data_IF_353847287542
#
_entry.id   IF_353847287542
#
_cell.length_a   1.000
_cell.length_b   1.000
_cell.length_c   1.000
_cell.angle_alpha   90.00
_cell.angle_beta   90.00
_cell.angle_gamma   90.00
#
_symmetry.space_group_name_H-M   'P 1'
#
loop_
_entity.id
_entity.type
_entity.pdbx_description
1 polymer ?
#
# COMPACT_ATOMS: atom_id res chain seq x y z
N UNK A 1 6.54 -1.05 0.05
CA UNK A 1 4.87 -0.58 -0.51
C UNK A 1 4.06 -1.86 0.39
N UNK A 2 3.24 -1.74 0.74
CA UNK A 2 2.83 -2.64 1.95
C UNK A 2 1.55 -2.74 1.39
N UNK A 3 1.41 -4.09 0.40
CA UNK A 3 -0.27 -4.74 -0.18
C UNK A 3 -0.57 -5.51 0.96
N UNK A 4 -1.08 -4.60 1.84
CA UNK A 4 -2.21 -5.17 2.57
C UNK A 4 -3.08 -6.05 1.76
N UNK A 5 -2.86 -7.78 2.03
CA UNK A 5 -4.53 -8.30 1.26
C UNK A 5 -5.54 -8.29 2.09
N UNK A 6 -6.59 -8.96 1.59
CA UNK A 6 -7.71 -9.09 2.06
C UNK A 6 -7.53 -10.16 3.77
N UNK A 7 -6.06 -10.73 3.66
CA UNK A 7 -6.00 -11.55 4.77
C UNK A 7 -5.43 -11.08 5.53
N UNK A 8 -4.61 -10.08 5.43
CA UNK A 8 -4.33 -8.80 6.73
C UNK A 8 -5.14 -8.64 7.50
N UNK A 9 -6.34 -7.81 6.87
CA UNK A 9 -7.60 -7.39 7.54
C UNK A 9 -7.64 -8.49 8.31
N UNK A 10 -8.10 -9.79 8.19
CA UNK A 10 -8.70 -10.53 8.68
C UNK A 10 -8.40 -11.04 9.97
N UNK A 11 -7.45 -10.79 9.79
CA UNK A 11 -5.95 -11.09 11.00
C UNK A 11 -6.11 -9.89 12.36
N UNK A 12 -6.52 -8.86 11.89
CA UNK A 12 -6.77 -7.42 12.44
C UNK A 12 -7.61 -7.21 13.06
N UNK A 13 -8.88 -8.44 12.06
CA UNK A 13 -10.33 -7.94 12.57
C UNK A 13 -10.70 -9.02 13.66
N UNK A 14 -10.13 -10.15 13.13
CA UNK A 14 -10.01 -11.59 14.58
C UNK A 14 -9.70 -10.97 15.40
N UNK A 15 -8.88 -9.96 15.64
CA UNK A 15 -7.76 -9.41 16.98
C UNK A 15 -9.05 -8.61 17.79
N UNK A 16 -10.20 -8.14 17.08
CA UNK A 16 -10.87 -6.80 18.10
C UNK A 16 -12.25 -7.90 18.22
N UNK A 17 -11.69 -8.58 19.64
CA UNK A 17 -12.85 -8.42 20.91
C UNK A 17 -12.36 -7.28 21.63
N UNK A 18 -13.68 -6.47 21.89
CA UNK A 18 -14.36 -5.13 22.37
C UNK A 18 -14.30 -3.82 21.53
N UNK A 19 -15.11 -3.75 21.10
CA UNK A 19 -15.48 -2.27 20.57
C UNK A 19 -16.27 -1.80 21.52
N UNK A 20 -15.93 -0.87 22.49
CA UNK A 20 -16.25 -0.13 23.50
C UNK A 20 -15.45 1.26 23.94
N UNK A 21 -15.65 2.62 23.73
CA UNK A 21 -15.03 3.47 24.39
C UNK A 21 -16.26 4.42 24.87
N UNK A 22 -15.99 4.20 26.22
CA UNK A 22 -17.05 5.29 26.81
C UNK A 22 -16.42 6.80 27.44
N UNK A 23 -17.40 7.69 26.89
CA UNK A 23 -16.55 9.23 27.32
C UNK A 23 -16.17 9.42 28.29
N UNK A 24 -15.49 8.88 28.84
CA UNK A 24 -15.03 9.32 30.72
C UNK A 24 -13.59 8.40 30.69
N UNK A 25 -12.70 8.14 29.98
CA UNK A 25 -11.52 7.98 30.09
C UNK A 25 -10.35 8.96 29.68
N UNK A 26 -10.19 10.27 30.47
CA UNK A 26 -9.07 10.92 30.51
C UNK A 26 -8.00 10.42 30.10
N UNK A 27 -7.67 11.10 28.72
CA UNK A 27 -6.09 10.94 28.21
C UNK A 27 -4.64 10.94 29.17
N UNK A 28 -4.80 11.39 30.13
CA UNK A 28 -3.97 11.93 31.37
C UNK A 28 -3.60 11.11 32.69
N UNK A 29 -3.63 9.69 32.48
CA UNK A 29 -3.21 8.28 33.71
C UNK A 29 -2.16 9.22 33.78
N UNK A 30 -2.40 9.64 35.01
CA UNK A 30 -0.86 10.31 36.20
C UNK A 30 -0.08 9.21 36.38
N UNK A 31 1.05 9.93 35.95
CA UNK A 31 2.51 8.94 35.98
C UNK A 31 2.69 7.96 37.56
N UNK A 32 1.86 7.19 37.26
CA UNK A 32 1.97 5.70 38.32
C UNK A 32 2.62 4.58 37.44
N UNK A 33 3.95 4.45 38.09
CA UNK A 33 4.35 3.13 37.42
C UNK A 33 4.45 2.15 36.92
N UNK A 34 3.76 2.18 35.51
CA UNK A 34 3.23 0.96 35.07
C UNK A 34 4.52 -0.19 34.60
N UNK A 35 3.72 -0.99 34.90
CA UNK A 35 5.29 -2.34 34.28
C UNK A 35 4.74 -2.35 32.92
N UNK A 36 6.26 -2.57 32.55
CA UNK A 36 6.53 -2.99 31.01
C UNK A 36 5.19 -3.91 30.45
N UNK A 37 4.98 -4.90 30.52
CA UNK A 37 3.57 -5.80 30.03
C UNK A 37 2.97 -5.06 29.93
N UNK A 38 2.35 -3.74 31.38
CA UNK A 38 1.06 -3.03 31.64
C UNK A 38 1.19 -2.13 29.83
N UNK A 39 2.28 -1.44 29.74
CA UNK A 39 2.23 -0.91 29.08
C UNK A 39 1.89 -0.91 27.37
N UNK A 40 2.50 -2.67 27.39
CA UNK A 40 2.73 -3.26 25.91
C UNK A 40 0.92 -3.57 25.84
N UNK A 41 0.55 -3.87 26.73
CA UNK A 41 -0.99 -4.22 27.40
C UNK A 41 -1.96 -3.27 26.32
N UNK A 42 -1.56 -1.79 27.22
CA UNK A 42 -1.55 -0.91 26.99
C UNK A 42 -2.09 -0.06 25.34
N UNK A 43 -1.02 -0.18 24.64
CA UNK A 43 0.02 -0.30 23.48
C UNK A 43 -0.94 -0.63 22.37
N UNK A 44 -1.01 -2.28 22.98
CA UNK A 44 -1.80 -3.61 21.97
C UNK A 44 -3.38 -2.91 22.03
N UNK A 45 -3.60 -2.70 23.16
CA UNK A 45 -5.35 -1.54 23.55
C UNK A 45 -6.02 -0.89 22.71
N UNK A 46 -4.82 0.35 22.91
CA UNK A 46 -4.74 1.05 21.77
C UNK A 46 -4.36 1.48 20.63
N UNK A 47 -3.81 0.58 19.96
CA UNK A 47 -3.39 0.09 18.76
C UNK A 47 -4.47 -0.46 17.99
N UNK A 48 -5.30 -1.75 18.44
CA UNK A 48 -6.46 -1.94 18.23
C UNK A 48 -7.75 -1.27 17.71
N UNK A 49 -7.77 0.08 18.61
CA UNK A 49 -8.90 0.70 18.71
C UNK A 49 -8.59 2.20 18.17
N UNK A 50 -7.15 2.31 17.55
CA UNK A 50 -6.83 3.34 16.22
C UNK A 50 -7.75 3.74 15.20
N UNK A 51 -7.82 1.88 14.67
CA UNK A 51 -9.28 2.23 13.51
C UNK A 51 -10.44 2.49 13.59
N UNK A 52 -10.80 2.39 14.81
CA UNK A 52 -11.97 2.92 15.15
C UNK A 52 -12.05 4.03 14.89
N UNK A 53 -11.35 4.59 16.15
CA UNK A 53 -11.39 6.21 16.45
C UNK A 53 -11.03 7.02 14.52
N UNK A 54 -10.39 6.46 14.01
CA UNK A 54 -9.58 7.30 12.50
C UNK A 54 -10.80 6.93 11.92
N UNK A 55 -12.44 5.92 12.17
CA UNK A 55 -13.25 5.71 11.03
C UNK A 55 -14.31 6.62 11.75
N UNK A 56 -14.35 6.87 12.94
CA UNK A 56 -15.39 8.12 14.04
C UNK A 56 -14.61 9.38 13.18
N UNK A 57 -13.57 9.48 13.34
CA UNK A 57 -13.29 10.96 12.53
C UNK A 57 -13.38 11.44 11.33
N UNK A 58 -13.39 10.22 10.23
CA UNK A 58 -13.47 10.36 8.70
C UNK A 58 -15.26 10.39 8.86
N UNK A 59 -15.93 9.65 9.43
CA UNK A 59 -17.31 9.74 9.47
C UNK A 59 -17.51 10.82 9.39
N UNK A 60 -17.20 11.42 10.80
CA UNK A 60 -17.46 13.36 11.33
C UNK A 60 -17.03 14.34 10.41
N UNK A 61 -16.07 14.44 10.20
CA UNK A 61 -15.63 15.03 8.78
C UNK A 61 -16.60 15.00 7.72
N UNK A 62 -16.94 13.59 6.98
CA UNK A 62 -17.94 13.81 6.06
C UNK A 62 -19.64 13.90 6.20
N UNK A 63 -19.76 13.86 7.65
CA UNK A 63 -21.02 14.49 8.31
C UNK A 63 -21.13 15.64 8.44
N UNK A 64 -20.24 16.29 8.81
CA UNK A 64 -19.87 18.46 8.71
C UNK A 64 -19.90 18.65 7.40
N UNK A 65 -19.51 18.13 6.11
CA UNK A 65 -19.59 18.70 4.83
C UNK A 65 -21.40 18.38 4.54
N UNK A 66 -22.12 17.34 5.17
CA UNK A 66 -23.25 17.08 4.42
C UNK A 66 -24.14 18.28 4.79
N UNK A 67 -23.89 18.59 6.42
CA UNK A 67 -24.76 19.54 7.30
C UNK A 67 -23.72 21.25 6.59
N UNK A 68 -22.82 21.41 6.34
CA UNK A 68 -22.85 22.79 5.98
C UNK A 68 -23.43 22.79 4.25
N UNK A 69 -23.44 21.61 3.62
CA UNK A 69 -23.96 21.65 2.30
C UNK A 69 -25.52 21.77 2.61
N UNK A 70 -26.22 21.67 3.67
CA UNK A 70 -27.86 21.78 3.75
C UNK A 70 -28.10 22.63 4.43
N UNK A 71 -26.84 23.48 5.36
CA UNK A 71 -27.20 24.95 5.43
C UNK A 71 -26.98 26.37 4.32
N UNK A 72 -26.69 25.03 2.86
CA UNK A 72 -26.45 26.36 1.88
C UNK A 72 -27.49 26.43 0.68
N UNK A 73 -28.21 27.15 0.96
CA UNK A 73 -29.27 26.94 -0.39
C UNK A 73 -28.72 27.58 -1.85
N UNK A 74 -27.36 27.91 -2.06
CA UNK A 74 -26.63 27.71 -3.14
C UNK A 74 -25.72 26.43 -3.54
N UNK A 75 -25.41 26.09 -5.06
CA UNK A 75 -24.80 25.33 -5.38
C UNK A 75 -23.45 25.66 -4.54
N UNK A 76 -22.56 26.34 -4.46
CA UNK A 76 -21.18 26.58 -3.57
C UNK A 76 -21.53 26.78 -1.99
N UNK A 77 -20.82 25.78 -1.36
CA UNK A 77 -20.89 26.50 0.25
C UNK A 77 -20.14 27.16 0.40
N UNK A 78 -20.50 28.58 0.95
CA UNK A 78 -19.75 30.05 1.76
C UNK A 78 -19.85 29.72 3.10
N UNK A 79 -18.56 28.71 3.25
CA UNK A 79 -18.11 28.27 4.84
C UNK A 79 -18.02 29.48 5.48
N UNK A 80 -17.35 30.60 4.65
CA UNK A 80 -17.41 32.00 5.92
C UNK A 80 -18.94 32.23 6.26
N UNK A 81 -19.51 32.62 5.59
CA UNK A 81 -20.74 32.47 6.23
C UNK A 81 -21.45 31.99 6.82
N UNK A 82 -21.06 30.19 7.15
CA UNK A 82 -21.50 29.60 8.06
C UNK A 82 -20.92 29.88 9.49
N UNK A 83 -19.83 29.77 9.28
CA UNK A 83 -19.40 29.97 10.51
C UNK A 83 -19.22 31.17 11.07
N UNK A 84 -19.64 32.45 10.71
CA UNK A 84 -20.20 33.51 11.19
C UNK A 84 -21.44 33.26 12.08
N UNK A 85 -22.41 32.57 10.86
CA UNK A 85 -23.98 32.85 11.54
C UNK A 85 -23.70 31.59 12.61
N UNK A 86 -23.02 30.37 12.51
CA UNK A 86 -23.23 29.02 13.32
C UNK A 86 -22.27 29.25 14.31
N UNK A 87 -21.24 29.72 14.14
CA UNK A 87 -19.53 28.94 15.39
C UNK A 87 -19.15 30.45 15.67
N UNK A 88 -19.33 31.53 15.61
CA UNK A 88 -18.98 32.58 16.03
C UNK A 88 -19.02 33.06 17.42
N UNK A 89 -19.75 32.66 17.55
CA UNK A 89 -20.46 32.75 18.95
C UNK A 89 -20.22 31.55 20.22
N UNK A 90 -19.52 30.81 19.72
CA UNK A 90 -18.83 29.63 20.14
C UNK A 90 -18.04 29.97 21.18
N UNK A 91 -17.92 28.64 22.68
CA UNK A 91 -17.24 29.45 23.50
C UNK A 91 -15.34 29.10 22.98
N UNK A 92 -15.53 28.34 22.19
CA UNK A 92 -14.02 28.38 21.39
C UNK A 92 -13.92 27.74 20.40
N UNK A 93 -14.25 28.72 19.41
CA UNK A 93 -14.49 28.15 17.95
C UNK A 93 -13.58 27.85 17.11
N UNK A 94 -13.51 26.77 16.03
CA UNK A 94 -12.42 26.58 14.97
C UNK A 94 -12.41 28.02 14.55
N UNK A 95 -11.17 28.14 13.73
CA UNK A 95 -10.60 28.99 13.28
C UNK A 95 -11.94 28.91 11.53
N UNK A 96 -11.92 29.80 10.60
CA UNK A 96 -12.29 29.51 9.27
C UNK A 96 -11.90 28.62 8.63
N UNK A 97 -10.10 28.25 8.67
CA UNK A 97 -9.26 27.35 7.74
C UNK A 97 -9.39 26.17 8.25
N UNK A 98 -9.73 26.36 9.45
CA UNK A 98 -10.15 24.98 10.06
C UNK A 98 -11.17 24.20 9.89
N UNK A 99 -12.44 24.66 9.53
CA UNK A 99 -13.87 24.49 9.05
C UNK A 99 -13.81 24.03 7.24
N UNK A 100 -12.71 25.36 6.49
CA UNK A 100 -12.68 24.91 5.48
C UNK A 100 -11.50 23.61 5.31
N UNK A 101 -10.53 23.48 6.33
CA UNK A 101 -9.81 22.24 6.35
C UNK A 101 -10.84 20.84 6.27
N UNK A 102 -11.24 20.72 7.12
CA UNK A 102 -12.66 19.99 7.70
C UNK A 102 -13.47 19.69 7.07
N UNK A 103 -14.14 20.67 6.07
CA UNK A 103 -15.50 20.38 5.35
C UNK A 103 -14.47 19.79 3.64
N UNK A 104 -12.98 20.47 3.33
CA UNK A 104 -12.39 19.43 2.30
C UNK A 104 -12.31 18.35 2.50
N UNK A 105 -11.78 17.60 3.71
CA UNK A 105 -11.54 16.51 3.67
C UNK A 105 -13.19 15.69 3.80
N UNK A 106 -13.50 15.84 4.63
CA UNK A 106 -15.31 15.31 4.58
C UNK A 106 -15.98 15.39 2.91
N UNK A 107 -15.60 16.33 2.14
CA UNK A 107 -16.16 16.08 0.60
C UNK A 107 -15.07 15.15 0.23
N UNK A 108 -13.57 14.96 0.50
CA UNK A 108 -13.20 13.70 -0.29
C UNK A 108 -13.77 12.34 0.16
N UNK A 109 -13.35 12.20 1.42
CA UNK A 109 -13.79 11.20 1.90
C UNK A 109 -15.90 10.56 1.55
N UNK A 110 -16.38 11.61 1.48
CA UNK A 110 -17.96 11.46 0.73
C UNK A 110 -17.56 10.78 -1.07
N UNK A 111 -16.55 11.84 -1.61
CA UNK A 111 -16.64 11.07 -2.98
C UNK A 111 -16.13 9.88 -3.30
N UNK A 112 -14.91 9.60 -2.64
CA UNK A 112 -14.45 8.02 -2.18
C UNK A 112 -15.80 7.35 -1.49
N UNK A 113 -16.25 7.17 -0.51
CA UNK A 113 -17.61 6.58 -0.47
C UNK A 113 -18.47 6.40 -1.82
N UNK A 114 -19.23 7.32 -2.10
CA UNK A 114 -19.53 7.59 -3.68
C UNK A 114 -19.20 6.84 -4.56
N UNK A 115 -17.71 6.53 -5.00
CA UNK A 115 -16.99 5.82 -5.71
C UNK A 115 -17.57 4.65 -5.48
N UNK A 116 -16.96 3.64 -4.30
CA UNK A 116 -16.70 2.84 -3.80
C UNK A 116 -18.06 2.24 -2.90
N UNK A 117 -17.85 2.26 -1.79
CA UNK A 117 -18.65 2.43 -0.62
C UNK A 117 -18.29 2.95 0.49
N UNK A 118 -19.55 2.92 1.91
CA UNK A 118 -18.85 3.36 3.15
C UNK A 118 -18.39 2.32 3.68
N UNK A 119 -17.81 1.09 3.16
CA UNK A 119 -17.33 0.30 3.86
C UNK A 119 -15.37 0.19 3.20
N UNK A 120 -15.48 1.03 2.02
CA UNK A 120 -13.66 1.41 1.40
C UNK A 120 -13.64 2.65 2.93
N UNK A 121 -14.05 3.32 3.27
CA UNK A 121 -13.51 4.25 4.82
C UNK A 121 -13.22 3.30 5.65
N UNK A 122 -14.18 2.58 5.94
CA UNK A 122 -14.00 1.55 7.21
C UNK A 122 -12.62 0.69 6.59
N UNK A 123 -11.89 0.29 5.72
CA UNK A 123 -10.60 -0.04 5.17
C UNK A 123 -9.63 0.82 5.14
N UNK A 124 -10.24 1.61 5.01
CA UNK A 124 -8.76 2.99 5.08
C UNK A 124 -8.42 3.09 6.28
N UNK A 125 -9.31 2.81 7.45
CA UNK A 125 -9.38 3.19 8.69
C UNK A 125 -8.21 2.50 9.14
N UNK A 126 -8.56 1.08 8.87
CA UNK A 126 -8.16 -0.11 9.48
C UNK A 126 -6.34 -0.12 9.08
N UNK A 127 -6.46 0.42 7.56
CA UNK A 127 -5.01 -0.08 7.24
C UNK A 127 -4.00 1.63 7.29
N UNK A 128 -5.04 2.43 8.41
CA UNK A 128 -3.93 3.51 8.18
C UNK A 128 -3.62 4.03 6.58
N UNK A 129 -4.23 4.10 5.93
CA UNK A 129 -4.33 4.95 4.34
C UNK A 129 -4.86 5.76 4.22
N UNK A 130 -5.84 5.95 5.49
CA UNK A 130 -7.06 7.37 5.13
C UNK A 130 -6.08 8.92 5.10
N UNK A 131 -4.63 8.74 5.69
CA UNK A 131 -4.15 10.03 6.09
C UNK A 131 -3.36 10.43 4.73
N UNK A 132 -2.98 9.61 3.79
CA UNK A 132 -2.24 9.99 2.21
C UNK A 132 -3.53 10.49 1.81
N UNK A 133 -4.65 9.71 1.89
CA UNK A 133 -5.98 9.84 0.62
C UNK A 133 -6.24 11.97 1.41
N UNK A 134 -6.66 11.72 2.09
CA UNK A 134 -7.44 13.26 2.71
C UNK A 134 -6.32 14.44 2.52
N UNK A 135 -4.94 13.87 2.67
CA UNK A 135 -3.81 14.62 1.79
C UNK A 135 -3.67 15.31 0.22
N UNK A 136 -4.33 14.22 0.00
CA UNK A 136 -4.27 14.60 -1.45
C UNK A 136 -5.08 15.37 -2.20
N UNK A 137 -4.26 16.26 -3.38
CA UNK A 137 -5.54 17.24 -4.18
C UNK A 137 -6.92 16.39 -4.45
N UNK A 138 -7.79 17.56 -4.49
CA UNK A 138 -9.43 17.46 -4.78
C UNK A 138 -9.29 16.62 -5.91
N UNK A 139 -8.79 16.49 -6.78
CA UNK A 139 -8.75 15.72 -8.21
C UNK A 139 -8.56 14.36 -8.31
N UNK A 140 -7.53 14.03 -7.35
CA UNK A 140 -7.32 12.45 -6.85
C UNK A 140 -8.49 12.24 -6.08
N UNK A 141 -9.08 12.74 -5.32
CA UNK A 141 -10.41 12.27 -4.98
C UNK A 141 -11.61 11.79 -6.01
N UNK A 142 -11.44 12.72 -6.76
CA UNK A 142 -12.43 12.51 -7.69
C UNK A 142 -12.22 11.65 -8.95
N UNK A 143 -10.73 11.35 -8.99
CA UNK A 143 -10.20 10.56 -10.13
C UNK A 143 -10.76 8.95 -9.56
N UNK A 144 -10.28 9.03 -8.36
CA UNK A 144 -10.44 7.63 -7.56
C UNK A 144 -11.57 7.23 -7.44
N UNK A 145 -12.64 8.19 -7.21
CA UNK A 145 -14.41 8.16 -6.83
C UNK A 145 -14.46 7.39 -8.51
N UNK A 146 -14.31 7.84 -9.34
CA UNK A 146 -14.50 7.30 -10.37
C UNK A 146 -14.10 6.09 -11.33
N UNK A 147 -12.64 6.00 -10.85
CA UNK A 147 -12.35 4.66 -11.10
C UNK A 147 -12.61 3.27 -10.57
N UNK A 148 -13.43 3.44 -9.46
CA UNK A 148 -13.76 2.79 -8.19
C UNK A 148 -15.27 2.37 -8.54
N UNK A 149 -15.90 3.46 -9.18
CA UNK A 149 -17.15 3.76 -9.51
C UNK A 149 -17.94 2.75 -10.77
N UNK A 150 -16.66 3.34 -11.69
CA UNK A 150 -16.87 2.50 -13.21
C UNK A 150 -15.85 1.76 -13.53
N UNK A 151 -14.95 0.58 -12.85
CA UNK A 151 -13.73 0.16 -13.47
C UNK A 151 -13.58 -0.21 -14.57
N UNK A 152 -12.43 0.29 -15.42
CA UNK A 152 -12.57 -0.51 -16.98
C UNK A 152 -11.89 -1.61 -17.01
N UNK A 153 -12.24 -2.61 -17.10
CA UNK A 153 -12.16 -4.23 -17.44
C UNK A 153 -10.69 -4.66 -18.36
N UNK A 154 -10.43 -3.60 -19.17
CA UNK A 154 -9.55 -4.34 -19.88
C UNK A 154 -7.96 -3.07 -19.47
N UNK A 155 -8.32 -2.13 -18.47
CA UNK A 155 -7.17 -1.13 -17.76
C UNK A 155 -6.52 -2.37 -16.05
N UNK A 156 -4.98 -1.74 -16.53
CA UNK A 156 -4.69 -2.64 -14.89
C UNK A 156 -5.41 -2.36 -13.72
N UNK A 157 -5.71 -0.76 -13.49
CA UNK A 157 -6.51 0.24 -12.57
C UNK A 157 -7.86 -0.64 -12.23
N UNK A 158 -8.42 -1.18 -13.59
CA UNK A 158 -9.93 -1.59 -13.28
C UNK A 158 -9.95 -2.56 -12.75
N UNK A 159 -8.85 -3.41 -13.32
CA UNK A 159 -8.79 -4.99 -13.38
C UNK A 159 -8.87 -4.86 -11.26
N UNK A 160 -7.34 -4.07 -11.20
CA UNK A 160 -7.10 -3.95 -9.40
C UNK A 160 -8.63 -4.02 -8.27
N UNK A 161 -9.32 -2.97 -8.97
CA UNK A 161 -10.68 -2.46 -8.37
C UNK A 161 -11.63 -3.89 -8.46
N UNK A 162 -11.78 -4.78 -9.85
CA UNK A 162 -12.85 -5.55 -9.71
C UNK A 162 -12.68 -6.81 -8.98
N UNK A 163 -11.49 -7.54 -9.13
CA UNK A 163 -10.38 -8.41 -8.34
C UNK A 163 -10.45 -7.94 -7.07
N UNK A 164 -9.89 -6.75 -6.63
CA UNK A 164 -9.29 -6.86 -5.20
C UNK A 164 -10.14 -6.01 -4.34
N UNK A 165 -10.59 -4.83 -4.76
CA UNK A 165 -11.05 -3.90 -4.18
C UNK A 165 -12.66 -3.96 -3.70
N UNK A 166 -13.12 -4.64 -4.60
CA UNK A 166 -14.75 -4.97 -4.56
C UNK A 166 -14.99 -5.84 -4.12
N UNK A 167 -14.39 -7.09 -3.81
CA UNK A 167 -14.66 -8.01 -3.37
C UNK A 167 -14.26 -8.14 -1.74
N UNK A 168 -13.02 -7.48 -1.32
CA UNK A 168 -13.12 -6.85 -0.19
C UNK A 168 -13.77 -5.89 0.57
N UNK A 169 -14.46 -4.77 -0.11
CA UNK A 169 -15.66 -4.36 0.58
C UNK A 169 -17.02 -5.17 0.55
N UNK A 170 -17.01 -5.76 -0.48
CA UNK A 170 -18.39 -6.77 -0.25
C UNK A 170 -17.87 -7.86 1.34
N UNK A 171 -17.16 -8.67 1.10
CA UNK A 171 -16.99 -8.96 2.62
C UNK A 171 -16.98 -7.74 3.64
N UNK A 172 -16.18 -7.08 4.04
CA UNK A 172 -16.79 -5.96 5.28
C UNK A 172 -18.20 -5.90 5.15
N UNK A 173 -18.95 -5.55 4.07
CA UNK A 173 -20.35 -5.80 3.99
C UNK A 173 -21.23 -6.55 4.51
N UNK A 174 -20.70 -7.49 4.46
CA UNK A 174 -21.56 -9.46 4.75
C UNK A 174 -21.28 -9.60 6.33
N UNK A 175 -19.99 -9.17 7.06
CA UNK A 175 -19.78 -9.07 8.16
C UNK A 175 -19.97 -8.16 9.32
N UNK A 176 -20.51 -7.19 8.52
CA UNK A 176 -20.76 -5.49 9.59
C UNK A 176 -21.72 -5.24 8.43
N UNK A 177 -23.15 -5.17 9.24
CA UNK A 177 -24.13 -4.09 8.76
C UNK A 177 -24.15 -2.86 9.38
N UNK A 178 -23.79 -1.68 8.73
CA UNK A 178 -23.86 -0.42 9.13
C UNK A 178 -25.50 -0.05 8.66
N UNK A 179 -25.99 0.37 9.59
CA UNK A 179 -27.38 1.19 8.85
C UNK A 179 -27.00 2.82 8.53
N UNK A 180 -27.88 3.21 7.74
CA UNK A 180 -27.76 4.41 7.15
C UNK A 180 -27.78 5.57 8.46
N UNK A 181 -28.89 5.09 9.30
CA UNK A 181 -29.13 6.09 10.54
C UNK A 181 -27.99 5.98 11.40
N UNK A 182 -27.42 4.85 11.42
CA UNK A 182 -26.36 4.57 11.98
C UNK A 182 -25.12 5.41 11.77
N UNK A 183 -24.47 6.02 10.19
CA UNK A 183 -23.94 7.04 10.21
C UNK A 183 -25.02 8.60 9.61
N UNK A 184 -25.90 8.30 9.69
CA UNK A 184 -26.16 9.86 8.92
C UNK A 184 -27.72 10.29 9.84
N UNK A 185 -27.63 11.56 10.58
CA UNK A 185 -29.07 11.86 10.92
C UNK A 185 -30.28 11.76 9.82
N UNK A 186 -31.35 11.00 11.02
CA UNK A 186 -33.04 10.69 10.71
C UNK A 186 -33.35 11.99 9.72
N UNK A 187 -33.09 13.30 10.05
CA UNK A 187 -33.70 14.44 9.20
C UNK A 187 -33.04 14.77 7.70
N UNK A 188 -32.03 13.93 7.67
CA UNK A 188 -31.28 13.86 6.58
C UNK A 188 -31.42 12.94 5.31
N UNK A 189 -31.93 11.74 6.03
CA UNK A 189 -31.98 10.84 5.56
C UNK A 189 -33.76 10.66 4.87
N UNK A 190 -34.66 11.33 6.02
CA UNK A 190 -35.96 11.15 5.17
C UNK A 190 -35.73 12.62 4.07
N UNK A 191 -34.70 13.64 4.62
CA UNK A 191 -35.02 14.93 2.87
C UNK A 191 -35.35 14.15 1.64
N UNK A 192 -34.21 12.85 1.69
CA UNK A 192 -33.74 12.41 0.77
C UNK A 192 -34.63 11.13 -0.02
N UNK A 193 -35.16 10.55 1.04
CA UNK A 193 -36.37 9.33 1.07
C UNK A 193 -35.31 8.13 1.21
N UNK A 194 -34.24 8.33 1.71
CA UNK A 194 -33.84 7.34 2.18
C UNK A 194 -34.27 6.70 3.67
N UNK A 195 -34.65 5.32 3.97
CA UNK A 195 -35.22 5.02 4.78
C UNK A 195 -33.89 4.35 5.92
N UNK A 196 -33.81 4.71 7.25
CA UNK A 196 -32.90 4.95 8.13
C UNK A 196 -32.52 3.98 8.66
N UNK A 197 -33.35 2.58 8.23
CA UNK A 197 -32.64 1.41 8.30
C UNK A 197 -32.44 0.56 7.45
N UNK A 198 -32.08 1.10 6.24
CA UNK A 198 -31.12 0.78 4.64
C UNK A 198 -29.82 0.38 5.40
N UNK A 199 -29.56 -0.55 4.68
CA UNK A 199 -28.10 -0.77 4.90
C UNK A 199 -27.04 -0.04 4.29
N UNK A 200 -25.68 0.38 4.57
CA UNK A 200 -24.87 0.63 3.48
C UNK A 200 -24.21 0.20 2.66
N UNK A 201 -24.57 -1.07 2.72
CA UNK A 201 -24.83 -1.94 1.29
C UNK A 201 -25.20 -1.81 0.27
N UNK A 202 -26.72 -0.86 0.55
CA UNK A 202 -27.50 -0.80 -0.22
C UNK A 202 -26.76 0.24 -1.19
N UNK A 203 -26.33 0.25 -2.51
CA UNK A 203 -25.74 0.91 -3.61
C UNK A 203 -26.43 2.30 -4.03
N UNK A 204 -27.38 1.87 -4.20
CA UNK A 204 -28.72 2.64 -4.79
C UNK A 204 -29.25 3.92 -3.58
N UNK A 205 -29.31 3.28 -2.39
CA UNK A 205 -29.44 4.42 -1.41
C UNK A 205 -28.19 5.48 -0.66
N UNK A 206 -26.82 4.34 -0.81
CA UNK A 206 -25.68 5.62 -1.30
C UNK A 206 -25.82 6.39 -2.12
N UNK A 207 -25.96 5.68 -3.47
CA UNK A 207 -25.87 6.78 -4.78
C UNK A 207 -26.63 7.67 -3.94
N UNK A 208 -28.13 7.98 -4.19
CA UNK A 208 -28.94 8.93 -3.63
C UNK A 208 -28.42 10.02 -2.72
N UNK A 209 -27.62 9.26 -1.81
CA UNK A 209 -27.41 10.11 -0.68
C UNK A 209 -26.02 10.88 -0.89
N UNK A 210 -25.11 10.31 -1.57
CA UNK A 210 -24.22 11.23 -1.93
C UNK A 210 -24.16 11.77 -3.57
N UNK A 211 -24.93 11.77 -4.13
CA UNK A 211 -25.84 12.72 -5.06
C UNK A 211 -26.13 14.23 -4.41
N UNK A 212 -26.69 14.25 -3.07
CA UNK A 212 -27.07 15.05 -2.16
C UNK A 212 -25.87 16.62 -1.94
N UNK A 213 -24.75 15.97 -2.10
CA UNK A 213 -23.80 16.88 -1.60
C UNK A 213 -23.33 17.93 -3.10
N UNK A 214 -23.54 19.09 -2.88
CA UNK A 214 -23.22 20.28 -3.96
C UNK A 214 -22.40 19.78 -4.65
N UNK A 215 -21.93 19.84 -5.88
CA UNK A 215 -20.50 19.43 -6.71
C UNK A 215 -20.35 20.24 -7.79
N UNK A 216 -19.66 21.20 -7.69
CA UNK A 216 -19.56 22.45 -9.24
C UNK A 216 -18.24 21.89 -10.12
N UNK A 217 -17.76 20.59 -9.20
CA UNK A 217 -16.33 19.80 -10.34
C UNK A 217 -16.39 18.78 -9.89
N UNK A 218 -17.23 17.66 -9.94
CA UNK A 218 -17.03 16.85 -9.74
C UNK A 218 -18.68 16.26 -9.48
N UNK A 219 -18.82 15.37 -11.24
CA UNK A 219 -20.04 14.57 -11.55
C UNK A 219 -19.72 13.47 -11.31
N UNK A 220 -20.04 12.31 -10.52
CA UNK A 220 -19.28 10.66 -10.81
C UNK A 220 -20.34 10.35 -11.42
N UNK A 221 -18.92 9.62 -11.99
CA UNK A 221 -19.83 8.60 -13.51
C UNK A 221 -21.07 7.54 -13.02
N UNK A 222 -22.04 6.77 -14.07
CA UNK A 222 -22.64 6.24 -13.73
C UNK A 222 -21.83 4.90 -13.01
N UNK A 223 -22.86 3.80 -11.83
CA UNK A 223 -22.11 3.01 -11.28
C UNK A 223 -21.65 1.83 -12.18
N UNK A 224 -21.15 1.00 -12.14
CA UNK A 224 -20.97 -0.33 -13.19
C UNK A 224 -21.28 -1.17 -12.72
N UNK A 225 -23.12 -1.41 -13.00
CA UNK A 225 -23.53 -2.45 -12.43
C UNK A 225 -23.48 -4.11 -12.51
N UNK A 226 -22.23 -3.83 -13.43
CA UNK A 226 -21.77 -5.57 -13.81
C UNK A 226 -20.78 -5.72 -12.71
N UNK A 227 -19.91 -4.85 -12.75
CA UNK A 227 -18.61 -4.69 -12.05
C UNK A 227 -19.15 -5.20 -10.17
N UNK A 228 -20.59 -4.05 -9.71
CA UNK A 228 -20.96 -3.86 -8.31
C UNK A 228 -21.94 -5.23 -8.55
N UNK A 229 -22.52 -6.24 -9.45
CA UNK A 229 -23.09 -6.99 -8.78
C UNK A 229 -23.11 -8.02 -7.63
N UNK A 230 -22.09 -8.24 -7.18
CA UNK A 230 -21.84 -8.65 -5.78
C UNK A 230 -22.58 -8.03 -4.81
N UNK A 231 -22.65 -6.70 -4.93
CA UNK A 231 -23.68 -5.47 -3.45
C UNK A 231 -24.91 -6.07 -4.43
N UNK A 232 -25.54 -6.60 -4.94
CA UNK A 232 -26.97 -6.38 -5.78
C UNK A 232 -27.45 -8.02 -5.62
N UNK A 233 -26.61 -8.81 -5.27
CA UNK A 233 -27.22 -10.81 -5.64
C UNK A 233 -26.79 -11.26 -4.29
N UNK A 234 -26.93 -10.26 -3.26
CA UNK A 234 -27.42 -10.81 -2.01
C UNK A 234 -28.91 -11.00 -1.82
N UNK A 235 -29.20 -11.97 -2.60
CA UNK A 235 -30.67 -12.71 -2.32
C UNK A 235 -30.75 -13.40 -0.76
N UNK A 236 -31.60 -12.55 -0.42
CA UNK A 236 -32.59 -12.98 0.72
C UNK A 236 -32.90 -14.32 1.40
N UNK A 237 -32.40 -14.59 2.09
CA UNK A 237 -32.17 -15.15 3.61
C UNK A 237 -30.43 -15.58 4.61
N UNK A 238 -31.27 -13.80 5.19
CA UNK A 238 -30.55 -14.30 6.64
C UNK A 238 -31.84 -13.88 7.12
N UNK A 239 -31.98 -14.29 8.56
CA UNK A 239 -33.33 -13.90 9.35
C UNK A 239 -32.68 -12.71 9.89
N UNK A 240 -33.72 -11.94 10.30
CA UNK A 240 -33.73 -10.80 10.77
C UNK A 240 -33.34 -10.73 12.39
N UNK A 241 -31.82 -10.78 12.45
CA UNK A 241 -31.48 -10.38 14.01
C UNK A 241 -32.42 -9.31 14.57
N UNK A 242 -32.96 -9.46 15.68
CA UNK A 242 -34.00 -8.67 16.80
C UNK A 242 -32.94 -7.01 16.40
N UNK A 243 -34.02 -6.13 16.61
CA UNK A 243 -33.83 -4.65 16.77
C UNK A 243 -33.01 -4.11 17.78
N UNK A 244 -31.89 -3.67 17.17
CA UNK A 244 -30.46 -3.25 18.24
C UNK A 244 -30.70 -1.53 17.57
N UNK A 245 -30.82 -1.34 19.54
CA UNK A 245 -30.90 -0.30 20.24
C UNK A 245 -30.27 0.88 19.24
N UNK A 246 -31.04 2.12 19.34
CA UNK A 246 -30.06 3.33 18.92
C UNK A 246 -28.90 3.96 19.52
N UNK A 247 -27.66 4.07 18.58
CA UNK A 247 -26.25 4.38 18.71
C UNK A 247 -25.79 5.21 20.15
N UNK A 248 -26.85 5.44 20.84
CA UNK A 248 -25.80 6.20 22.02
C UNK A 248 -25.35 5.24 23.01
N UNK A 249 -25.29 3.99 22.64
CA UNK A 249 -24.36 3.53 24.20
C UNK A 249 -24.28 1.85 23.39
N UNK A 250 -22.66 1.51 23.48
CA UNK A 250 -22.27 0.03 22.31
C UNK A 250 -22.97 -0.91 23.73
N UNK A 251 -23.18 -1.62 23.50
CA UNK A 251 -23.31 -3.29 23.85
C UNK A 251 -21.24 -3.99 23.21
N UNK A 252 -20.89 -5.05 24.38
CA UNK A 252 -19.73 -5.77 24.35
C UNK A 252 -20.15 -6.81 23.13
N UNK A 253 -19.25 -6.92 22.36
CA UNK A 253 -19.32 -8.12 21.69
C UNK A 253 -19.54 -9.73 22.19
N UNK A 254 -19.25 -9.88 23.45
CA UNK A 254 -19.06 -11.28 24.52
C UNK A 254 -20.30 -12.15 24.28
N UNK A 255 -21.32 -11.36 23.72
CA UNK A 255 -22.76 -12.02 24.16
C UNK A 255 -23.00 -12.56 22.69
N UNK A 256 -22.46 -13.04 21.68
CA UNK A 256 -22.11 -13.69 20.64
C UNK A 256 -20.92 -14.64 20.40
N UNK A 257 -21.43 -15.37 21.29
CA UNK A 257 -20.65 -17.20 21.48
C UNK A 257 -21.49 -18.29 21.99
N UNK A 258 -21.49 -19.14 21.29
CA UNK A 258 -21.54 -20.35 21.64
C UNK A 258 -22.78 -21.24 21.99
N UNK A 259 -23.91 -20.83 20.70
CA UNK A 259 -24.30 -22.00 20.59
C UNK A 259 -25.62 -22.04 19.02
N UNK A 260 -25.10 -22.98 18.37
CA UNK A 260 -25.51 -23.34 16.61
C UNK A 260 -24.58 -23.72 15.80
N UNK A 261 -23.16 -23.83 16.16
CA UNK A 261 -22.50 -24.44 14.93
C UNK A 261 -22.81 -25.99 15.04
N UNK A 262 -24.14 -26.33 14.13
CA UNK A 262 -24.61 -27.25 13.60
C UNK A 262 -25.77 -27.20 12.36
N UNK A 263 -24.63 -27.99 11.53
CA UNK A 263 -25.55 -27.85 10.35
C UNK A 263 -26.41 -26.68 9.35
N UNK A 264 -25.63 -26.12 9.12
CA UNK A 264 -25.70 -25.17 7.34
C UNK A 264 -25.19 -25.97 6.58
N UNK A 265 -25.39 -26.02 5.21
CA UNK A 265 -24.27 -25.98 3.63
C UNK A 265 -23.75 -24.48 3.37
N UNK A 266 -22.59 -24.69 3.03
CA UNK A 266 -21.99 -23.85 2.84
C UNK A 266 -22.36 -23.60 1.37
N UNK A 267 -22.59 -22.32 0.79
CA UNK A 267 -23.02 -22.22 -0.53
C UNK A 267 -21.14 -21.98 -1.03
N UNK A 268 -21.35 -22.83 -2.18
CA UNK A 268 -19.71 -22.57 -3.10
C UNK A 268 -19.24 -21.37 -3.46
N UNK A 269 -18.12 -20.62 -2.90
CA UNK A 269 -17.30 -19.76 -3.81
C UNK A 269 -16.88 -20.62 -4.71
N UNK A 270 -16.33 -19.83 -5.69
CA UNK A 270 -15.72 -20.35 -6.56
C UNK A 270 -14.30 -20.97 -5.89
N UNK A 271 -13.97 -21.85 -6.17
CA UNK A 271 -12.07 -22.59 -5.22
C UNK A 271 -11.61 -21.67 -4.81
N UNK A 272 -11.10 -21.10 -4.13
CA UNK A 272 -10.07 -20.95 -2.90
C UNK A 272 -9.54 -21.97 -2.91
N UNK A 273 -7.89 -22.44 -3.36
CA UNK A 273 -7.79 -23.82 -3.35
C UNK A 273 -7.00 -23.78 -2.09
N UNK A 274 -7.30 -24.22 -0.88
CA UNK A 274 -7.09 -24.61 0.62
C UNK A 274 -5.30 -24.18 0.84
N UNK A 275 -5.25 -22.84 1.37
CA UNK A 275 -3.94 -23.10 1.86
C UNK A 275 -3.78 -23.96 2.80
N UNK A 276 -3.16 -24.84 2.62
CA UNK A 276 -2.90 -25.85 3.79
C UNK A 276 -1.84 -24.84 4.53
N UNK A 277 -2.03 -25.09 5.97
CA UNK A 277 -1.28 -24.50 7.25
C UNK A 277 0.10 -24.00 6.55
N UNK A 278 0.56 -22.93 6.14
CA UNK A 278 1.97 -22.35 5.95
C UNK A 278 3.23 -23.53 6.35
N UNK A 279 3.27 -24.26 5.25
CA UNK A 279 4.15 -25.53 5.76
C UNK A 279 5.06 -24.36 5.99
N UNK A 280 5.86 -24.22 7.17
CA UNK A 280 7.35 -24.09 7.42
C UNK A 280 8.12 -24.76 6.78
N UNK A 281 7.98 -25.19 5.86
CA UNK A 281 9.25 -25.59 4.91
C UNK A 281 10.41 -24.65 4.85
N UNK A 282 10.86 -24.57 5.68
CA UNK A 282 12.45 -23.82 5.65
C UNK A 282 12.88 -23.50 4.25
N UNK A 283 12.49 -22.57 4.00
CA UNK A 283 13.01 -22.12 2.41
C UNK A 283 14.69 -22.87 1.79
N UNK A 284 14.33 -23.12 1.09
CA UNK A 284 15.77 -24.49 0.44
C UNK A 284 16.71 -23.57 0.11
N UNK A 285 17.76 -23.51 1.04
CA UNK A 285 18.97 -22.22 0.76
C UNK A 285 20.12 -23.38 0.21
N UNK A 286 20.43 -23.09 -1.03
CA UNK A 286 21.69 -23.50 -1.60
C UNK A 286 22.65 -22.64 -1.39
N UNK A 287 23.99 -22.61 -0.93
CA UNK A 287 25.05 -21.49 -0.49
C UNK A 287 26.12 -22.18 -1.59
N UNK A 288 26.66 -21.47 -2.05
CA UNK A 288 27.88 -21.64 -3.25
C UNK A 288 29.12 -20.55 -2.98
N UNK A 289 30.32 -20.90 -2.47
CA UNK A 289 31.22 -20.29 -2.71
C UNK A 289 32.30 -19.68 -3.98
N UNK A 290 32.43 -18.63 -4.34
CA UNK A 290 33.18 -18.24 -5.61
C UNK A 290 34.47 -18.49 -5.21
N UNK A 291 35.54 -17.96 -6.36
CA UNK A 291 36.62 -17.13 -6.02
C UNK A 291 36.86 -15.99 -5.86
N UNK A 292 35.61 -15.24 -6.04
CA UNK A 292 35.84 -13.51 -5.94
C UNK A 292 36.52 -13.16 -4.30
N UNK A 293 37.35 -12.23 -4.04
CA UNK A 293 37.61 -11.75 -3.02
C UNK A 293 37.20 -10.26 -2.72
N UNK A 294 36.66 -9.70 -2.10
CA UNK A 294 35.83 -8.72 -2.11
C UNK A 294 36.94 -7.50 -1.43
N UNK A 295 38.29 -7.98 -0.64
CA UNK A 295 39.17 -6.83 -0.24
C UNK A 295 39.76 -6.25 -1.51
N UNK A 296 39.71 -7.32 -2.35
CA UNK A 296 40.98 -7.12 -3.34
C UNK A 296 40.94 -5.88 -3.69
N UNK A 297 42.24 -4.72 -4.24
CA UNK A 297 41.81 -3.33 -4.43
C UNK A 297 41.99 -3.37 -5.93
N UNK A 298 41.75 -4.46 -6.46
CA UNK A 298 41.43 -4.34 -8.18
C UNK A 298 39.82 -4.76 -8.32
N UNK A 299 39.00 -5.16 -7.24
CA UNK A 299 37.53 -5.23 -7.40
C UNK A 299 37.01 -4.40 -7.01
N UNK A 300 38.15 -2.94 -6.28
CA UNK A 300 37.15 -1.73 -5.73
C UNK A 300 36.98 -0.55 -7.00
N UNK A 301 37.68 -0.56 -7.76
CA UNK A 301 37.87 0.18 -9.48
C UNK A 301 36.48 -0.23 -10.00
N UNK A 302 36.01 0.97 -10.49
CA UNK A 302 35.20 0.82 -11.55
C UNK A 302 35.85 0.46 -13.05
N UNK A 303 35.78 -0.29 -14.04
CA UNK A 303 36.53 -0.85 -14.82
C UNK A 303 35.90 -0.15 -16.23
N UNK A 304 34.42 0.69 -16.41
CA UNK A 304 33.25 0.84 -17.29
C UNK A 304 33.93 2.40 -17.58
N UNK A 305 34.34 2.48 -19.31
CA UNK A 305 34.66 3.80 -19.60
C UNK A 305 33.67 4.98 -19.03
N UNK A 306 34.30 6.12 -19.15
CA UNK A 306 33.39 7.58 -18.27
C UNK A 306 33.10 8.20 -19.22
N UNK A 307 33.83 7.99 -20.55
CA UNK A 307 33.65 8.73 -22.09
C UNK A 307 32.06 7.86 -22.54
N UNK A 308 31.44 8.67 -22.80
CA UNK A 308 29.87 7.98 -23.76
C UNK A 308 30.13 6.97 -24.74
N UNK A 309 30.76 7.65 -25.61
CA UNK A 309 31.17 6.83 -27.16
C UNK A 309 31.32 5.05 -26.59
N UNK A 310 32.51 5.55 -25.56
CA UNK A 310 33.38 3.97 -25.20
C UNK A 310 32.38 3.43 -24.40
N UNK A 311 31.65 3.72 -23.27
CA UNK A 311 30.23 3.27 -22.25
C UNK A 311 29.42 2.36 -23.45
N UNK A 312 28.89 3.28 -24.23
CA UNK A 312 28.09 2.45 -25.29
C UNK A 312 29.09 1.40 -26.06
N UNK A 313 29.60 1.38 -26.69
CA UNK A 313 30.73 0.19 -27.13
C UNK A 313 31.17 -0.71 -26.12
N UNK A 314 31.21 -0.34 -24.81
CA UNK A 314 31.79 -1.49 -24.08
C UNK A 314 30.26 -2.52 -23.48
N UNK A 315 29.12 -1.48 -23.26
CA UNK A 315 28.11 -2.30 -23.54
C UNK A 315 27.82 -2.96 -24.12
N UNK A 316 27.73 -2.75 -25.37
CA UNK A 316 27.50 -3.93 -26.71
C UNK A 316 28.47 -5.04 -26.57
N UNK A 317 29.87 -4.85 -26.16
CA UNK A 317 30.84 -5.99 -26.14
C UNK A 317 30.52 -6.86 -25.02
N UNK A 318 29.82 -6.09 -23.49
CA UNK A 318 29.52 -7.01 -22.93
C UNK A 318 28.67 -7.50 -22.83
N UNK A 319 27.43 -7.01 -23.55
CA UNK A 319 26.03 -7.97 -24.22
C UNK A 319 26.26 -9.07 -25.08
N UNK A 320 27.19 -8.88 -25.99
CA UNK A 320 27.53 -10.25 -26.86
C UNK A 320 28.33 -11.13 -25.98
N UNK A 321 29.23 -10.96 -25.02
CA UNK A 321 29.75 -11.27 -23.95
C UNK A 321 28.67 -12.34 -22.79
N UNK A 322 27.82 -11.78 -22.88
CA UNK A 322 26.77 -12.23 -22.03
C UNK A 322 25.68 -13.15 -22.67
N UNK A 323 25.25 -12.79 -24.06
CA UNK A 323 24.38 -14.10 -25.03
C UNK A 323 25.25 -14.97 -25.14
N UNK A 324 26.55 -15.41 -24.95
CA UNK A 324 27.58 -16.39 -25.48
C UNK A 324 27.85 -17.22 -23.94
N UNK A 325 27.17 -16.40 -22.75
CA UNK A 325 27.06 -17.77 -21.57
C UNK A 325 26.84 -18.70 -21.18
N UNK A 326 28.07 -19.56 -20.65
CA UNK A 326 27.67 -20.76 -20.48
C UNK A 326 26.58 -20.94 -19.16
N UNK A 327 25.21 -22.20 -19.58
CA UNK A 327 24.67 -22.42 -18.38
C UNK A 327 25.30 -24.00 -17.72
N UNK A 328 25.53 -23.33 -16.47
CA UNK A 328 25.35 -24.75 -15.63
C UNK A 328 25.04 -25.83 -15.51
N UNK A 329 24.91 -26.82 -15.87
CA UNK A 329 24.82 -28.36 -15.55
C UNK A 329 23.94 -28.23 -14.13
N UNK A 330 24.65 -28.30 -12.77
CA UNK A 330 24.42 -28.29 -11.69
C UNK A 330 24.93 -27.03 -10.73
N UNK A 331 24.54 -27.69 -9.53
CA UNK A 331 25.61 -26.55 -8.77
C UNK A 331 26.94 -26.47 -8.78
N UNK A 332 27.38 -28.31 -8.61
CA UNK A 332 28.45 -28.04 -8.82
C UNK A 332 29.90 -27.60 -9.43
N UNK A 333 28.54 -27.88 -11.23
CA UNK A 333 29.53 -27.39 -12.36
C UNK A 333 29.41 -25.71 -11.61
N UNK A 334 28.30 -24.81 -11.35
CA UNK A 334 28.20 -23.17 -11.21
C UNK A 334 29.32 -23.15 -9.90
N UNK A 335 29.68 -23.94 -9.01
CA UNK A 335 30.96 -23.82 -8.10
C UNK A 335 31.97 -23.99 -8.68
N UNK A 336 32.10 -24.71 -9.37
CA UNK A 336 33.79 -25.02 -10.23
C UNK A 336 34.03 -23.81 -11.40
N UNK A 337 32.71 -23.61 -12.37
CA UNK A 337 33.00 -22.44 -12.93
C UNK A 337 33.24 -20.93 -12.54
N UNK A 338 32.73 -20.71 -11.38
CA UNK A 338 32.60 -19.52 -10.44
C UNK A 338 33.81 -19.50 -9.42
N UNK A 339 34.63 -20.50 -9.78
CA UNK A 339 36.01 -20.63 -8.82
C UNK A 339 36.70 -20.36 -9.98
N UNK A 340 36.87 -21.26 -11.19
CA UNK A 340 38.16 -21.04 -12.39
C UNK A 340 37.90 -19.78 -12.98
N UNK A 341 36.66 -18.91 -12.84
CA UNK A 341 36.83 -17.79 -13.37
C UNK A 341 37.63 -16.83 -12.78
N UNK A 342 37.95 -16.79 -11.28
CA UNK A 342 38.53 -16.03 -10.45
C UNK A 342 39.99 -16.70 -9.79
N UNK A 343 40.74 -15.34 -10.98
CA UNK A 343 42.05 -16.14 -10.42
C UNK A 343 42.69 -15.01 -9.05
N UNK A 344 43.44 -15.22 -8.55
CA UNK A 344 44.22 -14.53 -7.06
C UNK A 344 43.21 -13.12 -6.91
N UNK A 345 41.68 -13.91 -6.74
CA UNK A 345 40.24 -13.27 -5.95
C UNK A 345 39.96 -12.12 -6.81
N UNK A 346 40.05 -12.27 -8.43
CA UNK A 346 39.95 -10.92 -9.68
C UNK A 346 39.61 -11.68 -10.43
N UNK A 347 38.15 -11.71 -11.43
CA UNK A 347 37.26 -11.77 -12.31
C UNK A 347 38.67 -11.83 -13.59
N UNK A 348 39.22 -13.21 -14.28
CA UNK A 348 39.61 -13.18 -15.33
C UNK A 348 38.97 -12.21 -16.10
N UNK A 349 39.59 -11.22 -17.17
CA UNK A 349 39.34 -10.75 -18.14
C UNK A 349 39.27 -11.56 -19.44
N UNK A 350 39.89 -13.09 -19.57
CA UNK A 350 39.63 -13.67 -20.73
C UNK A 350 38.25 -14.74 -20.40
N UNK A 351 37.65 -14.52 -19.66
CA UNK A 351 36.51 -15.63 -19.13
C UNK A 351 35.40 -14.73 -19.35
N UNK A 352 34.41 -15.44 -19.88
CA UNK A 352 32.74 -14.98 -20.40
C UNK A 352 31.89 -14.76 -19.21
N UNK A 353 30.56 -14.57 -19.38
CA UNK A 353 29.44 -14.86 -18.25
C UNK A 353 29.12 -15.85 -18.46
N UNK A 354 28.81 -16.12 -16.87
CA UNK A 354 27.87 -17.38 -16.46
C UNK A 354 26.54 -17.43 -16.49
N UNK A 355 25.27 -17.93 -17.35
CA UNK A 355 23.95 -17.61 -17.27
C UNK A 355 23.58 -18.63 -16.09
N UNK A 356 22.74 -18.09 -15.22
CA UNK A 356 22.70 -18.94 -14.13
C UNK A 356 20.79 -18.97 -14.38
N UNK A 357 20.34 -19.62 -14.98
CA UNK A 357 19.05 -20.15 -15.85
C UNK A 357 18.22 -20.00 -14.14
N UNK A 358 17.18 -19.67 -14.51
CA UNK A 358 16.24 -20.00 -13.17
C UNK A 358 15.40 -21.16 -12.84
N UNK A 359 15.85 -22.56 -14.49
CA UNK A 359 15.29 -23.78 -14.19
C UNK A 359 16.79 -24.50 -13.69
N UNK A 360 17.33 -23.60 -13.03
CA UNK A 360 18.61 -24.87 -12.34
C UNK A 360 18.11 -24.91 -11.40
N UNK A 361 17.29 -24.17 -10.58
CA UNK A 361 16.69 -23.86 -8.97
C UNK A 361 15.39 -24.64 -9.30
N UNK A 362 14.71 -24.64 -10.41
CA UNK A 362 13.81 -25.39 -10.32
C UNK A 362 13.68 -26.92 -10.07
N UNK A 363 14.95 -27.32 -10.95
CA UNK A 363 15.09 -28.87 -10.81
C UNK A 363 15.94 -29.12 -9.28
N UNK A 364 16.78 -28.49 -8.90
CA UNK A 364 17.35 -28.71 -7.19
C UNK A 364 16.79 -28.17 -6.51
N UNK A 365 15.19 -28.09 -6.62
CA UNK A 365 14.00 -27.92 -5.77
C UNK A 365 14.83 -26.45 -4.40
N UNK A 366 15.32 -25.63 -4.87
CA UNK A 366 15.61 -24.77 -3.91
C UNK A 366 14.96 -23.61 -4.30
N UNK A 367 14.82 -22.62 -3.14
CA UNK A 367 14.11 -21.19 -3.41
C UNK A 367 15.14 -20.33 -3.39
N UNK A 368 16.45 -20.46 -2.68
CA UNK A 368 17.16 -19.30 -2.84
C UNK A 368 18.60 -20.11 -3.26
N UNK A 369 19.40 -18.94 -3.94
CA UNK A 369 20.45 -19.61 -4.43
C UNK A 369 21.58 -17.95 -3.68
N UNK A 370 22.15 -18.36 -2.99
CA UNK A 370 23.19 -17.48 -1.91
C UNK A 370 24.63 -18.04 -2.61
N UNK A 371 25.69 -16.56 -3.37
CA UNK A 371 26.84 -16.86 -3.67
C UNK A 371 27.57 -15.82 -2.99
N UNK A 372 28.31 -16.56 -1.99
CA UNK A 372 29.46 -16.21 -1.14
C UNK A 372 31.28 -16.23 -1.93
N UNK A 373 31.45 -14.52 -2.06
CA UNK A 373 32.87 -14.59 -1.67
C UNK A 373 33.99 -15.59 -0.96
N UNK A 374 34.88 -15.42 -1.39
CA UNK A 374 36.20 -16.51 -0.52
C UNK A 374 36.55 -16.19 0.69
N UNK A 375 36.03 -15.17 0.97
CA UNK A 375 35.93 -14.30 2.58
C UNK A 375 34.53 -14.45 3.35
N UNK A 376 33.52 -14.89 2.50
CA UNK A 376 32.35 -15.35 3.27
C UNK A 376 31.27 -14.20 3.35
N UNK A 377 31.63 -12.97 2.49
CA UNK A 377 30.98 -12.18 2.26
C UNK A 377 30.12 -11.74 1.03
N UNK A 378 28.47 -11.51 1.12
CA UNK A 378 27.47 -11.65 0.22
C UNK A 378 28.06 -11.04 -1.32
N UNK A 379 27.61 -11.92 -2.34
CA UNK A 379 27.80 -11.70 -3.79
C UNK A 379 26.70 -11.44 -4.36
N UNK A 380 26.04 -12.60 -4.43
CA UNK A 380 24.29 -12.07 -5.20
C UNK A 380 23.54 -13.37 -4.47
N UNK A 381 22.11 -12.88 -4.54
CA UNK A 381 21.12 -13.51 -3.79
C UNK A 381 20.42 -13.67 -5.09
N UNK A 382 20.03 -14.96 -5.47
CA UNK A 382 18.68 -15.37 -6.02
C UNK A 382 17.32 -16.02 -5.52
N UNK A 383 16.72 -15.04 -5.46
CA UNK A 383 15.46 -15.82 -4.81
C UNK A 383 14.21 -15.64 -5.73
N UNK A 384 14.15 -17.56 -5.69
CA UNK A 384 12.43 -17.97 -6.48
C UNK A 384 11.76 -17.65 -5.80
N UNK A 385 11.30 -17.61 -4.19
CA UNK A 385 10.38 -17.28 -2.78
C UNK A 385 9.16 -16.74 -3.22
N UNK A 386 8.90 -16.23 -4.17
CA UNK A 386 7.72 -15.03 -4.39
C UNK A 386 6.99 -15.79 -4.89
N UNK A 387 5.70 -16.55 -4.26
CA UNK A 387 4.64 -17.03 -4.30
C UNK A 387 3.41 -16.46 -6.07
N UNK A 388 3.32 -17.58 -6.09
CA UNK A 388 3.30 -17.60 -7.77
C UNK A 388 1.92 -16.27 -8.22
N UNK A 389 0.77 -16.64 -7.02
CA UNK A 389 -0.15 -15.49 -7.54
C UNK A 389 0.53 -13.93 -7.12
N UNK A 390 1.14 -13.88 -6.17
CA UNK A 390 1.69 -12.69 -6.03
C UNK A 390 2.65 -12.18 -7.51
N UNK A 391 3.72 -13.13 -7.90
CA UNK A 391 4.21 -13.23 -9.17
C UNK A 391 3.84 -12.24 -10.33
N UNK A 392 2.47 -13.52 -10.95
CA UNK A 392 1.50 -13.31 -11.47
C UNK A 392 0.84 -11.90 -11.79
N UNK A 393 0.50 -11.46 -10.81
CA UNK A 393 -0.04 -10.22 -10.49
C UNK A 393 0.82 -8.76 -10.53
N UNK A 394 2.40 -9.09 -10.46
CA UNK A 394 2.99 -8.18 -9.82
C UNK A 394 3.40 -6.84 -11.29
N UNK A 395 3.56 -7.25 -12.62
CA UNK A 395 3.73 -6.97 -13.45
C UNK A 395 2.28 -5.31 -13.86
N UNK A 396 0.94 -6.24 -13.56
CA UNK A 396 -0.29 -5.60 -13.31
C UNK A 396 -0.62 -4.63 -12.31
N UNK A 397 -0.23 -4.82 -11.31
CA UNK A 397 -0.08 -4.18 -10.12
C UNK A 397 1.01 -3.07 -9.80
N UNK A 398 2.06 -3.36 -10.92
CA UNK A 398 3.11 -2.07 -10.86
C UNK A 398 2.81 -1.46 -11.88
N UNK A 399 1.92 -1.74 -13.00
CA UNK A 399 1.44 -0.79 -14.20
C UNK A 399 0.27 -0.16 -14.04
N UNK A 400 -0.41 -0.40 -12.68
CA UNK A 400 -1.76 -0.05 -12.13
C UNK A 400 -0.80 1.58 -11.20
N UNK A 401 0.30 1.32 -10.78
CA UNK A 401 0.87 2.11 -10.05
C UNK A 401 1.72 3.79 -10.91
N UNK A 402 1.60 3.34 -12.24
CA UNK A 402 2.01 4.33 -13.16
C UNK A 402 0.74 5.07 -14.12
N UNK A 403 1.68 5.74 -14.56
CA UNK A 403 0.94 6.25 -16.22
C UNK A 403 0.61 5.24 -16.73
N UNK A 404 -0.53 5.14 -17.91
CA UNK A 404 -0.71 4.28 -18.96
C UNK A 404 0.65 4.31 -19.62
N UNK A 405 1.08 3.00 -19.87
CA UNK A 405 2.64 2.81 -21.06
C UNK A 405 3.70 3.08 -20.33
N UNK A 406 3.45 3.25 -19.00
CA UNK A 406 5.06 3.90 -18.28
C UNK A 406 6.16 2.26 -18.18
N UNK A 407 5.18 0.66 -17.96
CA UNK A 407 5.38 -0.31 -17.88
C UNK A 407 5.47 -0.66 -19.51
N UNK A 408 7.21 -0.69 -20.00
CA UNK A 408 6.68 -1.98 -21.61
C UNK A 408 8.28 -2.20 -21.85
N UNK A 409 8.12 -3.21 -23.01
CA UNK A 409 9.45 -3.92 -22.71
C UNK A 409 9.98 -3.27 -23.99
N UNK A 410 11.91 -3.02 -23.30
CA UNK A 410 12.21 -2.37 -24.49
C UNK A 410 13.23 -3.32 -24.75
N UNK A 411 13.42 -3.57 -26.13
CA UNK A 411 14.73 -3.82 -26.41
C UNK A 411 15.77 -3.27 -26.91
N UNK A 412 16.88 -2.86 -25.88
CA UNK A 412 17.72 -1.49 -25.59
C UNK A 412 18.75 -1.96 -27.03
N UNK A 413 18.80 -2.92 -27.76
CA UNK A 413 19.68 -3.46 -29.23
C UNK A 413 19.12 -2.99 -30.22
N UNK A 414 17.71 -2.66 -29.78
CA UNK A 414 16.81 -1.78 -31.29
C UNK A 414 16.49 -0.70 -31.49
N UNK A 415 16.90 0.29 -30.05
CA UNK A 415 16.99 1.63 -30.00
C UNK A 415 17.99 2.60 -30.32
N UNK A 416 17.78 3.24 -30.73
CA UNK A 416 18.35 4.37 -31.60
C UNK A 416 19.05 5.39 -30.95
N UNK A 417 19.25 5.13 -30.05
CA UNK A 417 19.07 6.07 -28.63
C UNK A 417 19.53 5.50 -27.42
N UNK A 418 20.43 6.17 -26.89
CA UNK A 418 20.22 5.46 -24.86
C UNK A 418 19.16 5.42 -23.87
N UNK A 419 18.43 4.33 -24.14
CA UNK A 419 17.43 3.86 -23.49
C UNK A 419 16.92 4.89 -22.20
N UNK A 420 16.18 5.39 -21.89
CA UNK A 420 15.95 5.90 -20.58
C UNK A 420 14.71 5.45 -20.25
N UNK A 421 14.51 4.96 -18.96
CA UNK A 421 14.02 4.33 -18.57
C UNK A 421 13.61 5.18 -16.84
N UNK A 422 12.41 5.39 -16.44
CA UNK A 422 12.05 5.88 -15.27
C UNK A 422 12.01 4.99 -14.51
N UNK A 423 13.01 5.56 -13.11
CA UNK A 423 13.59 4.74 -12.22
C UNK A 423 12.43 5.01 -11.19
N UNK A 424 11.82 3.89 -9.99
CA UNK A 424 11.24 4.47 -9.07
C UNK A 424 12.88 4.57 -8.27
N UNK A 425 13.11 5.29 -7.36
CA UNK A 425 14.32 5.59 -6.49
C UNK A 425 13.83 5.58 -5.26
N UNK A 426 13.74 4.21 -4.66
CA UNK A 426 13.23 4.21 -3.42
C UNK A 426 14.69 3.97 -2.26
N UNK A 427 15.89 4.73 -2.12
CA UNK A 427 16.82 4.96 -1.98
C UNK A 427 16.92 6.23 -1.44
N UNK A 428 17.41 6.39 0.06
CA UNK A 428 18.34 7.41 0.88
C UNK A 428 19.22 7.46 0.08
N UNK A 429 19.48 8.34 -1.09
CA UNK A 429 20.62 8.76 -1.67
C UNK A 429 21.34 9.55 -0.95
N UNK A 430 22.70 9.51 -0.44
CA UNK A 430 23.40 10.09 -0.39
C UNK A 430 24.19 11.12 -1.26
N UNK A 431 23.21 11.93 -2.14
CA UNK A 431 23.75 12.64 -3.81
C UNK A 431 24.71 13.28 -3.84
N UNK A 432 25.21 13.44 -3.06
CA UNK A 432 26.45 14.00 -2.28
C UNK A 432 27.76 13.74 -1.79
N UNK A 433 27.71 12.56 -1.71
CA UNK A 433 29.38 11.94 -1.50
C UNK A 433 30.12 12.25 -2.84
N UNK A 434 30.67 12.62 -2.83
CA UNK A 434 31.96 12.75 -3.42
C UNK A 434 32.23 10.76 -3.40
N UNK A 435 33.04 10.65 -4.77
CA UNK A 435 33.10 9.21 -4.98
C UNK A 435 33.93 8.31 -3.76
N UNK A 436 33.41 7.83 -3.43
CA UNK A 436 34.20 6.95 -2.11
C UNK A 436 35.02 5.96 -2.33
N UNK A 437 35.95 6.36 -3.26
CA UNK A 437 37.06 5.72 -3.77
C UNK A 437 38.14 6.37 -2.84
N UNK A 438 38.61 5.78 -2.20
CA UNK A 438 39.82 5.80 -1.00
C UNK A 438 38.79 6.87 0.45
N UNK A 439 37.70 6.68 0.72
CA UNK A 439 36.89 7.22 1.46
C UNK A 439 36.84 6.68 2.88
N UNK A 440 37.71 7.41 3.91
CA UNK A 440 37.90 6.58 5.15
C UNK A 440 36.59 6.43 5.77
N UNK A 441 37.20 4.61 6.09
CA UNK A 441 36.01 4.08 7.08
C UNK A 441 36.15 4.31 8.15
N UNK A 442 36.71 4.73 8.84
CA UNK A 442 37.11 5.28 10.67
C UNK A 442 36.60 6.57 10.93
N UNK A 443 36.22 7.33 9.81
CA UNK A 443 35.93 8.76 9.44
C UNK A 443 34.50 9.44 9.41
N UNK A 444 33.44 9.79 10.49
CA UNK A 444 32.20 9.90 9.78
C UNK A 444 32.70 10.97 8.88
N UNK A 445 31.41 10.77 7.58
CA UNK A 445 31.34 11.30 5.93
C UNK A 445 31.29 13.21 6.31
N UNK A 446 30.38 13.76 7.10
CA UNK A 446 30.86 14.69 7.60
C UNK A 446 32.09 15.78 8.08
N UNK A 447 32.70 15.27 8.50
CA UNK A 447 34.36 15.45 9.41
C UNK A 447 35.40 15.47 8.25
N UNK A 448 35.19 15.12 6.79
CA UNK A 448 35.80 14.77 5.70
C UNK A 448 36.53 15.80 5.46
N UNK A 449 37.26 16.62 4.85
CA UNK A 449 37.89 18.16 4.56
C UNK A 449 39.09 17.43 3.38
N UNK A 450 38.43 17.83 1.83
CA UNK A 450 39.52 18.07 1.11
C UNK A 450 40.49 19.17 1.28
N UNK A 451 42.15 17.86 1.29
CA UNK A 451 42.99 19.02 1.42
C UNK A 451 43.29 19.82 0.03
N UNK A 452 44.11 21.20 0.39
CA UNK A 452 44.80 22.00 -0.50
C UNK A 452 43.08 22.51 -1.60
N UNK A 453 42.03 22.47 -1.28
CA UNK A 453 40.56 23.11 -2.04
C UNK A 453 39.62 23.31 -1.33
N UNK A 454 39.15 24.50 -1.70
CA UNK A 454 37.64 25.26 -1.91
C UNK A 454 36.59 24.69 -0.31
N UNK A 455 36.44 25.45 0.06
CA UNK A 455 35.12 25.59 1.21
C UNK A 455 34.05 23.62 0.84
N UNK A 456 34.29 23.09 1.79
CA UNK A 456 33.27 21.81 1.73
C UNK A 456 32.18 22.01 1.91
N UNK A 457 31.00 21.78 1.35
CA UNK A 457 29.16 22.33 1.14
C UNK A 457 29.19 20.99 2.43
N UNK A 458 28.73 20.79 3.40
CA UNK A 458 28.55 19.57 4.48
C UNK A 458 26.81 19.54 4.18
N UNK A 459 26.06 20.87 3.98
CA UNK A 459 24.77 20.54 3.29
C UNK A 459 24.25 19.52 2.00
N UNK A 460 25.43 19.37 1.40
CA UNK A 460 24.96 18.23 0.37
C UNK A 460 24.96 16.61 1.13
N UNK A 461 25.94 16.69 1.90
CA UNK A 461 26.44 14.96 2.42
C UNK A 461 24.91 14.76 3.69
N UNK A 462 23.93 15.49 3.57
CA UNK A 462 22.62 15.60 4.60
C UNK A 462 21.82 14.78 3.43
N UNK A 463 21.19 13.34 4.07
CA UNK A 463 20.31 12.87 3.37
C UNK A 463 18.93 13.71 3.41
N UNK A 464 18.19 14.21 1.82
CA UNK A 464 16.98 14.72 2.09
C UNK A 464 16.28 13.84 1.43
N UNK A 465 14.86 13.61 1.65
CA UNK A 465 13.75 13.02 0.57
C UNK A 465 14.20 13.50 -0.80
N UNK A 466 14.01 12.69 -1.70
CA UNK A 466 13.52 13.24 -3.34
C UNK A 466 12.56 13.69 -3.23
N UNK A 467 12.10 14.88 -3.83
CA UNK A 467 11.06 15.63 -4.05
C UNK A 467 10.37 15.10 -5.52
N UNK A 468 10.95 13.97 -5.91
CA UNK A 468 10.70 13.80 -7.36
C UNK A 468 9.69 12.48 -6.62
N UNK A 469 8.37 12.58 -6.28
CA UNK A 469 7.45 11.49 -5.93
C UNK A 469 6.06 12.08 -7.04
#
# INVERSE_FOLDING_TARGET
>A
MFTLTAHDVREDIAGCGELALTPQQWFFGQGTGDTLAQLVRKCKDMDSKRGAVDFQYMLSLMRLSFHCARCCSSSDVNLTALWQEYLSKEQSPPTVRSLQKWYSKGSKLARLAAGGSIYLLLWLAYTNLHAPFVQADGNLASDSANILRSPDSETPLGLLVRRTIIPTTQFLADHIHFKMGDIFPTELLNFLGIASDSLCSDLNASDCLFSALPSNTFKALPRDMEAWAVFTNADSSIHPLSPLTPLSQLIPLDRITSSSLASAPCPNLPTSVSHSPRSTAASQIAVIKCGFDLENPRNKHFEAPRQKAKKSRWTDLQRDLAAQAEEPSSLLDLESQLQDRFIDGVRSNSQGYIHIACSLLTRLNRDVLTIRSSNDGLVASICRSLPADLRSELAGRLAASFEPGALKDIDTSKVDSDPVFQALHFSWYNHHCTSGQDAPTDVPPMTIRRTGGLKTNYHQFIPYPSKDM
#
